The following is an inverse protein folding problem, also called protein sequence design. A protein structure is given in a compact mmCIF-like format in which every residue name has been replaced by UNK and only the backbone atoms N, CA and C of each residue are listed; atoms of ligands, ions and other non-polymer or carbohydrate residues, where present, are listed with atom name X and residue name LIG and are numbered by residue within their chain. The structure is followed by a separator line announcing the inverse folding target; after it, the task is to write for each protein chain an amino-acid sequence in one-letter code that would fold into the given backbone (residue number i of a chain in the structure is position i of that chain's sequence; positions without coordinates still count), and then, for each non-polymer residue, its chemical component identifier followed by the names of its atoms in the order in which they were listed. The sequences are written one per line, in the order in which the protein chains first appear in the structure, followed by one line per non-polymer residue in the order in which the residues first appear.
data_IF_278496950942
#
_entry.id   IF_278496950942
#
_cell.length_a   1.000
_cell.length_b   1.000
_cell.length_c   1.000
_cell.angle_alpha   90.00
_cell.angle_beta   90.00
_cell.angle_gamma   90.00
#
_symmetry.space_group_name_H-M   'P 1'
#
loop_
_entity.id
_entity.type
_entity.pdbx_description
1 polymer ?
#
# COMPACT_ATOMS: atom_id res chain seq x y z
N UNK A 1 14.54 13.11 -59.02
CA UNK A 1 12.88 12.81 -59.08
C UNK A 1 12.15 11.49 -58.36
N UNK A 2 12.24 10.41 -58.32
CA UNK A 2 11.89 9.16 -57.86
C UNK A 2 12.28 9.01 -56.11
N UNK A 3 13.52 9.67 -56.22
CA UNK A 3 14.14 9.58 -54.71
C UNK A 3 13.75 10.24 -54.16
N UNK A 4 13.49 11.99 -54.25
CA UNK A 4 13.29 13.25 -53.80
C UNK A 4 11.95 12.94 -52.63
N UNK A 5 10.65 12.21 -54.36
CA UNK A 5 9.31 11.79 -53.61
C UNK A 5 9.06 11.13 -52.73
N UNK A 6 10.07 9.67 -52.44
CA UNK A 6 10.07 9.17 -51.40
C UNK A 6 10.35 9.81 -49.92
N UNK A 7 12.07 10.34 -50.50
CA UNK A 7 11.97 10.97 -48.99
C UNK A 7 10.88 12.38 -48.53
N UNK A 8 10.39 12.94 -49.67
CA UNK A 8 9.50 13.76 -48.85
C UNK A 8 8.36 12.96 -47.99
N UNK A 9 7.83 11.68 -48.96
CA UNK A 9 7.04 10.94 -47.97
C UNK A 9 6.84 10.18 -46.71
N UNK A 10 8.06 10.20 -46.75
CA UNK A 10 8.98 9.13 -45.43
C UNK A 10 9.25 10.75 -44.25
N UNK A 11 9.83 11.56 -44.56
CA UNK A 11 9.79 12.91 -43.70
C UNK A 11 8.35 13.19 -43.13
N UNK A 12 7.00 12.90 -44.01
CA UNK A 12 5.10 12.94 -43.72
C UNK A 12 5.40 11.67 -42.70
N UNK A 13 5.57 10.73 -42.85
CA UNK A 13 5.21 9.49 -42.28
C UNK A 13 5.51 9.73 -40.71
N UNK A 14 6.97 10.09 -40.80
CA UNK A 14 7.97 10.16 -39.01
C UNK A 14 7.01 11.69 -38.92
N UNK A 15 6.68 12.74 -39.31
CA UNK A 15 6.24 13.60 -38.69
C UNK A 15 4.49 13.33 -38.26
N UNK A 16 4.05 12.41 -38.79
CA UNK A 16 2.72 12.02 -38.30
C UNK A 16 2.39 11.29 -37.15
N UNK A 17 3.94 10.26 -37.05
CA UNK A 17 4.39 9.35 -35.47
C UNK A 17 4.65 10.19 -34.48
N UNK A 18 5.26 11.17 -34.92
CA UNK A 18 6.13 12.01 -33.75
C UNK A 18 4.70 12.93 -33.02
N UNK A 19 3.59 12.87 -34.11
CA UNK A 19 2.28 13.99 -33.74
C UNK A 19 1.37 12.86 -32.81
N UNK A 20 1.93 11.45 -33.44
CA UNK A 20 1.06 10.71 -32.23
C UNK A 20 1.35 10.27 -30.96
N UNK A 21 2.60 10.14 -31.12
CA UNK A 21 3.32 10.21 -29.75
C UNK A 21 3.22 11.27 -28.79
N UNK A 22 3.08 12.53 -28.77
CA UNK A 22 3.08 13.65 -28.29
C UNK A 22 1.55 13.34 -27.57
N UNK A 23 0.71 13.31 -28.54
CA UNK A 23 -0.52 13.32 -28.13
C UNK A 23 -0.48 12.03 -27.05
N UNK A 24 0.02 10.71 -27.64
CA UNK A 24 -0.10 9.85 -26.39
C UNK A 24 0.64 10.65 -25.22
N UNK A 25 1.51 10.91 -25.00
CA UNK A 25 2.04 11.60 -23.89
C UNK A 25 1.68 12.62 -23.48
N UNK A 26 0.32 13.08 -23.59
CA UNK A 26 -0.07 14.47 -23.35
C UNK A 26 -1.46 13.64 -22.69
N UNK A 27 -1.97 12.82 -23.34
CA UNK A 27 -2.69 12.02 -22.55
C UNK A 27 -2.73 11.56 -21.08
N UNK A 28 -1.28 10.34 -21.30
CA UNK A 28 -0.89 10.04 -20.14
C UNK A 28 -0.30 10.90 -18.52
N UNK A 29 0.34 12.38 -19.00
CA UNK A 29 0.39 12.64 -18.36
C UNK A 29 -0.81 13.55 -17.90
N UNK A 30 -1.97 13.86 -18.82
CA UNK A 30 -3.17 14.24 -17.71
C UNK A 30 -3.68 13.10 -16.95
N UNK A 31 -3.57 12.03 -17.24
CA UNK A 31 -4.24 10.89 -16.91
C UNK A 31 -3.57 10.81 -15.33
N UNK A 32 -2.14 10.96 -15.76
CA UNK A 32 -1.39 10.48 -14.02
C UNK A 32 -1.88 11.91 -13.21
N UNK A 33 -1.90 13.16 -13.68
CA UNK A 33 -2.03 14.56 -13.12
C UNK A 33 -3.48 14.35 -12.03
N UNK A 34 -4.54 13.54 -12.80
CA UNK A 34 -6.14 13.50 -12.04
C UNK A 34 -6.03 12.47 -11.09
N UNK A 35 -5.00 11.10 -11.54
CA UNK A 35 -4.75 10.01 -10.52
C UNK A 35 -4.19 10.66 -9.31
N UNK A 36 -3.59 11.65 -9.07
CA UNK A 36 -2.47 12.12 -7.94
C UNK A 36 -3.57 13.13 -7.36
N UNK A 37 -4.16 13.86 -8.01
CA UNK A 37 -5.10 14.65 -7.27
C UNK A 37 -6.51 14.43 -6.53
N UNK A 38 -7.41 13.22 -7.16
CA UNK A 38 -8.01 12.30 -6.78
C UNK A 38 -7.62 11.59 -5.52
N UNK A 39 -5.90 10.96 -5.16
CA UNK A 39 -5.22 10.09 -3.78
C UNK A 39 -5.20 11.47 -3.06
N UNK A 40 -5.05 12.45 -3.51
CA UNK A 40 -5.01 13.35 -2.24
C UNK A 40 -5.61 13.96 -1.88
N UNK A 41 -7.35 13.85 -2.68
CA UNK A 41 -8.51 14.23 -1.80
C UNK A 41 -8.86 12.94 -0.67
N UNK A 42 -8.96 11.57 -1.56
CA UNK A 42 -8.92 10.36 -0.74
C UNK A 42 -8.09 10.59 0.56
N UNK A 43 -6.74 10.76 0.64
CA UNK A 43 -6.11 10.58 1.32
C UNK A 43 -6.35 11.96 2.48
N UNK A 44 -6.56 13.02 2.41
CA UNK A 44 -7.51 14.40 3.24
C UNK A 44 -8.10 13.78 3.80
N UNK A 45 -9.53 13.46 3.16
CA UNK A 45 -10.74 12.59 3.52
C UNK A 45 -10.16 11.83 5.19
N UNK A 46 -9.25 11.04 4.56
CA UNK A 46 -9.13 9.95 5.82
C UNK A 46 -8.51 10.40 6.95
N UNK A 47 -7.30 11.45 6.78
CA UNK A 47 -6.56 12.39 7.52
C UNK A 47 -7.65 12.77 8.18
N UNK A 48 -8.90 13.64 8.40
CA UNK A 48 -10.01 14.29 8.90
C UNK A 48 -10.89 13.31 9.46
N UNK A 49 -10.67 12.05 9.22
CA UNK A 49 -11.72 10.82 9.81
C UNK A 49 -10.68 10.42 11.38
N UNK A 50 -9.18 10.34 10.92
CA UNK A 50 -8.35 9.68 11.92
C UNK A 50 -8.27 10.70 13.09
N UNK A 51 -8.04 11.91 12.61
CA UNK A 51 -8.37 13.49 13.83
C UNK A 51 -9.41 13.47 14.65
N UNK A 52 -10.41 12.99 14.36
CA UNK A 52 -11.59 13.43 15.24
C UNK A 52 -12.17 12.44 15.91
N UNK A 53 -11.43 11.28 15.90
CA UNK A 53 -11.51 9.86 16.78
C UNK A 53 -11.15 10.36 18.34
N UNK A 54 -10.01 11.21 18.25
CA UNK A 54 -9.31 11.48 19.57
C UNK A 54 -9.97 12.75 20.58
N UNK A 55 -11.19 12.90 20.46
CA UNK A 55 -11.99 13.71 21.34
C UNK A 55 -13.54 13.40 21.95
N UNK A 56 -13.61 12.08 22.43
CA UNK A 56 -14.65 11.03 22.91
C UNK A 56 -13.95 10.37 24.43
N UNK A 57 -12.82 10.66 24.83
CA UNK A 57 -12.41 9.45 26.03
C UNK A 57 -12.32 10.11 27.21
N UNK A 58 -13.59 10.75 27.66
CA UNK A 58 -12.83 11.23 29.22
C UNK A 58 -14.51 11.64 29.60
N UNK A 59 -14.73 10.24 30.62
CA UNK A 59 -15.67 9.94 31.58
C UNK A 59 -16.01 8.64 31.94
N UNK A 60 -15.42 7.63 32.55
CA UNK A 60 -16.09 6.58 33.61
C UNK A 60 -15.03 6.88 35.06
N UNK A 61 -15.88 7.26 35.83
CA UNK A 61 -15.37 6.33 37.32
C UNK A 61 -15.17 5.27 37.23
N UNK A 62 -14.24 4.66 38.32
CA UNK A 62 -14.86 3.51 38.83
C UNK A 62 -13.94 3.53 40.40
N UNK A 63 -14.02 4.04 40.97
CA UNK A 63 -14.06 2.97 42.76
C UNK A 63 -12.94 1.99 43.15
N UNK A 64 -12.23 2.74 43.95
CA UNK A 64 -11.08 1.57 45.08
C UNK A 64 -12.12 1.32 45.90
N UNK A 65 -12.25 -0.25 46.45
CA UNK A 65 -11.22 -0.16 47.56
C UNK A 65 -10.89 -2.19 47.86
N UNK A 66 -9.44 -2.09 48.54
CA UNK A 66 -8.83 -2.49 48.92
C UNK A 66 -8.91 -4.34 49.32
N UNK A 67 -7.54 -4.94 49.45
CA UNK A 67 -7.00 -5.81 50.16
C UNK A 67 -5.87 -6.29 50.51
N UNK A 68 -5.37 -6.41 52.08
CA UNK A 68 -4.27 -6.75 52.24
C UNK A 68 -3.89 -8.68 52.28
N UNK A 69 -2.86 -8.57 52.16
CA UNK A 69 -2.54 -10.18 52.46
C UNK A 69 -0.50 -10.50 52.19
N UNK A 70 -0.07 -10.29 53.10
CA UNK A 70 1.46 -10.76 52.78
C UNK A 70 1.48 -12.47 52.69
N UNK A 71 3.21 -12.68 52.06
CA UNK A 71 4.03 -13.80 52.71
C UNK A 71 4.98 -14.00 51.91
N UNK A 72 5.92 -13.89 52.29
CA UNK A 72 7.80 -13.96 51.86
C UNK A 72 7.57 -16.05 51.48
N UNK A 73 8.23 -16.41 50.28
CA UNK A 73 9.49 -17.21 50.80
C UNK A 73 10.33 -17.29 49.22
N UNK A 74 11.70 -17.48 49.51
CA UNK A 74 12.77 -17.52 48.49
C UNK A 74 12.86 -18.06 47.23
N UNK A 75 13.48 -18.13 46.03
CA UNK A 75 14.55 -18.77 45.72
C UNK A 75 14.82 -18.89 44.19
N UNK A 76 16.11 -18.70 43.41
CA UNK A 76 16.64 -19.65 42.32
C UNK A 76 15.83 -18.94 41.02
N UNK A 77 16.32 -18.11 40.51
CA UNK A 77 16.92 -17.44 38.53
C UNK A 77 15.98 -18.51 37.43
N UNK A 78 16.43 -17.85 36.41
CA UNK A 78 17.42 -17.09 35.70
C UNK A 78 17.14 -15.60 35.01
N UNK A 79 18.09 -15.04 35.07
CA UNK A 79 18.26 -13.48 34.94
C UNK A 79 18.04 -13.45 32.92
N UNK A 80 16.43 -13.52 32.65
CA UNK A 80 16.30 -12.32 31.49
C UNK A 80 16.85 -10.69 31.69
N UNK A 81 18.10 -10.93 30.75
CA UNK A 81 18.39 -9.53 30.39
C UNK A 81 17.42 -8.72 29.54
N UNK A 82 16.71 -7.94 30.30
CA UNK A 82 15.70 -6.86 29.63
C UNK A 82 17.07 -5.95 28.28
N UNK A 83 16.35 -5.74 26.97
CA UNK A 83 17.07 -5.36 26.41
C UNK A 83 15.76 -4.60 25.61
N UNK A 84 15.21 -3.61 26.32
CA UNK A 84 14.39 -2.16 25.31
C UNK A 84 13.81 -2.54 24.11
N UNK A 85 12.20 -2.71 24.48
CA UNK A 85 11.57 -2.95 23.26
C UNK A 85 10.72 -1.56 23.28
N UNK A 86 11.79 -0.52 22.64
CA UNK A 86 11.76 0.43 21.97
C UNK A 86 10.46 0.22 20.64
N UNK A 87 9.23 0.86 20.81
CA UNK A 87 8.67 1.00 19.61
C UNK A 87 8.65 2.08 18.52
N UNK A 88 10.41 2.28 18.28
CA UNK A 88 10.58 2.51 16.98
C UNK A 88 9.82 1.81 15.81
N UNK A 89 8.88 2.81 15.47
CA UNK A 89 8.70 2.85 14.45
C UNK A 89 9.72 2.78 13.24
N UNK A 90 10.03 1.77 12.53
CA UNK A 90 10.90 1.45 11.70
C UNK A 90 10.77 2.85 10.50
N UNK A 91 11.23 3.86 10.18
CA UNK A 91 11.67 4.56 9.75
C UNK A 91 12.24 4.18 8.71
N UNK A 92 11.08 4.22 7.28
CA UNK A 92 11.51 3.38 6.07
C UNK A 92 12.74 4.03 5.61
N UNK A 93 14.53 3.59 5.93
CA UNK A 93 15.34 4.29 5.53
C UNK A 93 15.69 3.12 4.26
N UNK A 94 15.57 3.43 2.97
CA UNK A 94 16.27 2.46 1.79
C UNK A 94 17.59 3.19 1.88
N UNK A 95 18.41 1.02 2.37
CA UNK A 95 19.76 1.30 2.15
C UNK A 95 20.03 1.51 0.78
N UNK A 96 20.71 2.67 0.59
CA UNK A 96 21.36 2.40 -0.56
C UNK A 96 22.69 1.71 -0.86
N UNK A 97 22.79 0.97 -0.72
CA UNK A 97 23.69 -0.78 -0.39
C UNK A 97 23.86 -1.65 -1.53
N UNK A 98 24.73 -1.05 -2.50
CA UNK A 98 24.63 -2.35 -3.38
C UNK A 98 23.59 -2.43 -4.54
N UNK A 99 23.49 -3.30 -5.49
CA UNK A 99 22.66 -3.39 -6.52
C UNK A 99 22.44 -5.04 -6.53
N UNK A 100 22.23 -5.34 -5.29
CA UNK A 100 21.81 -6.51 -5.17
C UNK A 100 20.04 -6.78 -5.72
N UNK A 101 19.41 -7.52 -6.81
CA UNK A 101 18.54 -7.96 -7.44
C UNK A 101 17.51 -7.79 -6.04
N UNK A 102 17.11 -7.25 -5.57
CA UNK A 102 16.27 -7.36 -4.50
C UNK A 102 14.83 -6.95 -5.38
N UNK A 103 13.66 -7.91 -4.93
CA UNK A 103 12.48 -7.62 -5.02
C UNK A 103 11.48 -7.64 -3.91
N UNK A 104 10.36 -6.79 -3.68
CA UNK A 104 9.41 -6.26 -3.02
C UNK A 104 8.54 -6.95 -3.18
N UNK A 105 7.79 -7.37 -2.38
CA UNK A 105 6.53 -8.19 -2.54
C UNK A 105 5.13 -6.96 -1.78
N UNK A 106 4.29 -6.54 -2.53
CA UNK A 106 3.77 -5.52 -2.05
C UNK A 106 2.60 -6.10 -1.13
N UNK A 107 2.38 -7.22 -1.31
CA UNK A 107 0.96 -8.44 -0.51
C UNK A 107 1.70 -8.46 0.50
N UNK A 108 2.73 -9.17 1.13
CA UNK A 108 3.42 -9.73 2.32
C UNK A 108 4.50 -8.41 2.49
N UNK A 109 4.12 -7.46 2.06
CA UNK A 109 5.33 -5.82 2.80
C UNK A 109 6.97 -6.56 2.86
N UNK A 110 7.57 -7.14 2.15
CA UNK A 110 8.45 -8.10 2.24
C UNK A 110 9.78 -8.06 1.32
N UNK A 111 10.71 -7.06 1.46
CA UNK A 111 11.48 -7.60 0.63
C UNK A 111 12.99 -9.28 0.96
N UNK A 112 13.08 -9.43 -0.54
CA UNK A 112 13.71 -10.15 -0.53
C UNK A 112 14.22 -10.64 -1.94
N UNK A 113 15.08 -12.14 -2.02
CA UNK A 113 15.56 -12.05 -3.59
C UNK A 113 15.12 -12.77 -4.79
N UNK A 114 15.38 -12.03 -5.89
CA UNK A 114 14.40 -12.30 -7.19
C UNK A 114 14.75 -13.26 -7.53
N UNK A 115 15.98 -13.90 -6.59
CA UNK A 115 15.44 -15.68 -7.24
C UNK A 115 14.66 -16.36 -6.21
N UNK A 116 14.15 -15.90 -5.47
CA UNK A 116 13.36 -16.51 -4.33
C UNK A 116 12.20 -15.72 -4.81
N UNK A 117 11.37 -15.53 -5.34
CA UNK A 117 10.39 -14.89 -5.84
C UNK A 117 8.97 -15.81 -6.58
N UNK A 118 9.53 -16.65 -7.52
CA UNK A 118 8.63 -17.62 -7.44
C UNK A 118 8.00 -18.47 -6.60
N UNK A 119 9.66 -18.89 -5.47
CA UNK A 119 8.92 -19.89 -4.52
C UNK A 119 8.14 -18.91 -3.68
N UNK A 120 8.28 -17.70 -3.41
CA UNK A 120 7.42 -16.93 -2.74
C UNK A 120 5.94 -16.61 -3.18
N UNK A 121 6.06 -16.26 -4.35
CA UNK A 121 4.42 -16.51 -4.94
C UNK A 121 3.77 -17.63 -4.99
N UNK A 122 4.12 -18.78 -4.59
CA UNK A 122 3.63 -19.96 -4.70
C UNK A 122 3.74 -20.61 -3.17
N UNK A 123 4.08 -19.82 -2.15
CA UNK A 123 3.51 -20.04 -0.98
C UNK A 123 2.43 -19.85 -0.08
N UNK A 124 1.88 -21.06 0.66
CA UNK A 124 0.94 -20.47 1.52
C UNK A 124 0.27 -19.42 1.93
N UNK A 125 1.78 -18.34 3.04
CA UNK A 125 1.47 -17.14 3.78
C UNK A 125 0.51 -16.34 2.52
N UNK A 126 1.86 -16.34 1.33
CA UNK A 126 1.35 -15.74 0.23
C UNK A 126 -0.05 -15.69 -0.11
N UNK A 127 -0.78 -16.57 -0.34
CA UNK A 127 -2.07 -16.99 -1.05
C UNK A 127 -2.98 -16.76 0.08
N UNK A 128 -2.87 -16.90 1.82
CA UNK A 128 -3.78 -16.79 2.24
C UNK A 128 -3.75 -15.16 2.54
N UNK A 129 -2.69 -14.17 2.28
CA UNK A 129 -2.55 -12.56 2.43
C UNK A 129 -3.38 -12.20 1.03
N UNK A 130 -3.00 -12.67 -0.01
CA UNK A 130 -3.59 -12.31 -1.64
C UNK A 130 -5.58 -12.63 -1.56
N UNK A 131 -5.76 -13.72 -0.75
CA UNK A 131 -7.07 -13.87 -0.80
C UNK A 131 -7.74 -13.04 0.06
N UNK A 132 -7.21 -12.77 1.34
CA UNK A 132 -7.78 -11.87 2.26
C UNK A 132 -7.75 -9.92 1.47
N UNK A 133 -6.78 -10.27 0.73
CA UNK A 133 -6.75 -8.45 0.29
C UNK A 133 -7.94 -8.42 -0.79
N UNK A 134 -8.12 -9.57 -1.59
CA UNK A 134 -9.03 -9.26 -2.25
C UNK A 134 -10.52 -9.42 -2.00
N UNK A 135 -10.35 -10.15 -0.86
CA UNK A 135 -12.28 -10.26 -0.11
C UNK A 135 -12.08 -8.81 0.64
N UNK A 136 -11.14 -8.19 1.11
CA UNK A 136 -11.13 -6.76 2.06
C UNK A 136 -11.66 -5.65 0.62
N UNK A 137 -10.83 -5.47 -0.23
CA UNK A 137 -11.08 -4.81 -1.82
C UNK A 137 -12.35 -5.22 -2.29
N UNK A 138 -13.15 -6.30 -2.16
CA UNK A 138 -14.57 -6.24 -2.82
C UNK A 138 -15.04 -5.78 -1.74
N UNK A 139 -15.38 -5.68 -0.08
CA UNK A 139 -15.86 -4.83 0.90
C UNK A 139 -16.10 -2.88 0.46
N UNK A 140 -14.77 -2.98 0.29
CA UNK A 140 -14.22 -1.50 0.21
C UNK A 140 -14.92 -0.72 -1.31
N UNK A 141 -15.09 -1.32 -2.61
CA UNK A 141 -15.61 -1.05 -3.77
C UNK A 141 -16.84 -1.63 -3.83
N UNK A 142 -17.94 -1.85 -2.77
CA UNK A 142 -19.49 -2.15 -3.04
C UNK A 142 -19.91 -2.80 -4.34
N UNK A 143 -20.29 -3.76 -4.34
CA UNK A 143 -21.21 -4.24 -5.87
C UNK A 143 -22.07 -3.37 -5.51
N UNK A 144 -22.21 -2.64 -6.88
CA UNK A 144 -23.15 -2.07 -7.52
C UNK A 144 -24.65 -3.02 -7.30
N UNK A 145 -25.39 -2.38 -6.04
CA UNK A 145 -26.63 -2.97 -6.19
C UNK A 145 -27.51 -3.18 -7.23
N UNK A 146 -27.63 -4.22 -7.43
CA UNK A 146 -28.77 -4.76 -8.59
C UNK A 146 -30.34 -4.15 -8.37
N UNK A 147 -30.32 -3.12 -8.31
CA UNK A 147 -31.52 -2.18 -8.85
C UNK A 147 -32.04 -2.93 -9.14
N UNK A 148 -33.39 -4.23 -8.84
CA UNK A 148 -34.34 -4.23 -9.31
C UNK A 148 -35.28 -3.61 -10.71
N UNK A 149 -35.65 -4.93 -11.67
CA UNK A 149 -36.61 -4.52 -12.41
C UNK A 149 -37.54 -5.60 -12.67
N UNK A 150 -38.23 -5.93 -11.58
CA UNK A 150 -39.46 -6.46 -11.50
C UNK A 150 -40.28 -5.01 -12.27
N UNK A 151 -41.07 -5.22 -13.44
CA UNK A 151 -42.12 -4.76 -14.36
C UNK A 151 -42.35 -4.99 -15.45
N UNK A 152 -43.31 -5.77 -15.69
CA UNK A 152 -44.50 -5.97 -15.33
C UNK A 152 -45.37 -7.23 -16.46
#
# INVERSE_FOLDING_TARGET
MREDEEKEEKAKFLQILEKHFERQNKMINTFCAEMTNSNKLVFNQLRKVINKEEDVTDKAEESKPGTSGTSSVSDTGPTISDTDISPERKRWRPSIGSPRKEWFCHICQQSMNIKSRSSHLNSKTHNNLAALLNNATSSLFGQPDKQLSKKD
#
